data_IF_673709810222
#
_entry.id   IF_673709810222
#
_cell.length_a   1.000
_cell.length_b   1.000
_cell.length_c   1.000
_cell.angle_alpha   90.00
_cell.angle_beta   90.00
_cell.angle_gamma   90.00
#
_symmetry.space_group_name_H-M   'P 1'
#
loop_
_entity.id
_entity.type
_entity.pdbx_description
1 polymer ?
#
# COMPACT_ATOMS: atom_id res chain seq x y z
N UNK A 1 10.25 2.53 4.76
CA UNK A 1 8.69 2.94 4.50
C UNK A 1 8.49 2.17 3.26
N UNK A 2 7.22 1.73 2.97
CA UNK A 2 7.11 0.23 2.29
C UNK A 2 5.45 0.89 1.39
N UNK A 3 6.01 1.50 0.15
CA UNK A 3 4.52 1.85 -0.66
C UNK A 3 4.63 0.57 -1.51
N UNK A 4 2.65 0.82 -1.82
CA UNK A 4 2.18 0.20 -2.41
C UNK A 4 1.15 0.60 -3.48
N UNK A 5 1.06 0.89 -4.86
CA UNK A 5 -0.33 0.97 -5.60
C UNK A 5 -1.22 -0.20 -6.71
N UNK A 6 -2.16 -0.28 -6.67
CA UNK A 6 -3.30 -1.26 -6.58
C UNK A 6 -4.18 -0.86 -7.45
N UNK A 7 -4.33 -1.73 -8.80
CA UNK A 7 -5.25 -1.52 -9.36
C UNK A 7 -7.41 -2.05 -9.06
N UNK A 8 -8.31 -1.29 -9.00
CA UNK A 8 -9.66 -1.40 -8.24
C UNK A 8 -10.29 -2.44 -8.38
N UNK A 9 -9.46 -3.28 -9.12
CA UNK A 9 -10.20 -4.31 -9.97
C UNK A 9 -9.98 -5.70 -8.32
N UNK A 10 -8.48 -5.24 -7.98
CA UNK A 10 -7.97 -5.83 -7.14
C UNK A 10 -8.34 -6.10 -5.67
N UNK A 11 -9.95 -6.27 -5.51
CA UNK A 11 -10.26 -6.19 -4.31
C UNK A 11 -9.98 -6.81 -3.04
N UNK A 12 -9.71 -7.75 -3.00
CA UNK A 12 -8.72 -8.80 -2.54
C UNK A 12 -7.19 -8.54 -1.71
N UNK A 13 -6.59 -7.45 -2.64
CA UNK A 13 -5.36 -7.15 -2.58
C UNK A 13 -5.83 -5.75 -1.40
N UNK A 14 -6.69 -5.00 -1.78
CA UNK A 14 -7.04 -3.60 -1.25
C UNK A 14 -7.16 -4.22 0.34
N UNK A 15 -8.30 -5.30 0.20
CA UNK A 15 -8.53 -5.77 1.55
C UNK A 15 -7.66 -6.23 2.65
N UNK A 16 -6.47 -7.18 1.87
CA UNK A 16 -5.35 -7.38 2.35
C UNK A 16 -4.38 -6.46 3.04
N UNK A 17 -4.13 -5.20 2.29
CA UNK A 17 -3.71 -4.63 2.57
C UNK A 17 -4.00 -3.66 3.81
N UNK A 18 -5.26 -3.29 3.61
CA UNK A 18 -6.22 -2.61 5.27
C UNK A 18 -5.48 -3.60 6.20
N UNK A 19 -6.45 -4.50 6.27
CA UNK A 19 -5.63 -5.70 7.50
C UNK A 19 -4.57 -5.40 8.16
N UNK A 20 -3.74 -5.33 7.04
CA UNK A 20 -1.88 -5.44 7.70
C UNK A 20 -1.76 -3.92 7.98
N UNK A 21 -2.64 -3.02 7.97
CA UNK A 21 -1.91 -1.43 8.31
C UNK A 21 -1.90 -0.78 7.76
N UNK A 22 -1.61 -0.78 6.00
CA UNK A 22 -1.41 0.18 4.87
C UNK A 22 -2.48 1.39 5.31
N UNK A 23 -1.66 2.10 4.54
CA UNK A 23 -3.10 2.95 5.11
C UNK A 23 -3.01 3.68 3.66
N UNK A 24 -4.33 4.55 2.90
CA UNK A 24 -4.36 5.33 2.15
C UNK A 24 -3.56 6.38 1.86
N UNK A 25 -3.21 6.56 0.70
CA UNK A 25 -2.55 7.83 0.73
C UNK A 25 -2.95 8.47 -1.01
N UNK A 26 -2.13 9.97 -0.91
CA UNK A 26 -2.25 10.32 -2.43
C UNK A 26 -1.76 9.64 -3.46
N UNK A 27 -2.04 9.67 -4.83
CA UNK A 27 -1.25 9.32 -5.74
C UNK A 27 0.99 9.28 -5.51
N UNK A 28 1.43 8.63 -5.67
CA UNK A 28 2.78 8.67 -5.64
C UNK A 28 3.49 8.56 -7.11
N UNK A 29 2.66 8.41 -8.00
CA UNK A 29 3.09 7.83 -9.26
C UNK A 29 2.43 7.67 -10.40
N UNK A 30 2.26 8.05 -11.60
CA UNK A 30 1.20 7.81 -12.72
C UNK A 30 1.20 6.76 -13.53
N UNK A 31 1.18 5.48 -12.64
CA UNK A 31 0.83 4.32 -13.23
C UNK A 31 -0.68 3.93 -13.55
N UNK A 32 -0.41 4.21 -15.35
CA UNK A 32 -2.41 4.18 -15.48
C UNK A 32 -3.36 3.27 -15.11
N UNK A 33 -2.92 2.27 -14.28
CA UNK A 33 -3.72 1.27 -13.96
C UNK A 33 -3.85 1.13 -12.62
N UNK A 34 -2.82 2.28 -11.52
CA UNK A 34 -3.23 1.85 -10.31
C UNK A 34 -4.23 3.17 -10.35
N UNK A 35 -5.32 3.20 -9.16
CA UNK A 35 -6.39 3.58 -8.56
C UNK A 35 -5.89 3.29 -7.09
N UNK A 36 -5.81 3.18 -6.02
CA UNK A 36 -5.19 3.19 -4.79
C UNK A 36 -3.93 2.83 -4.54
N UNK A 37 -3.24 3.81 -3.85
CA UNK A 37 -2.23 4.15 -3.42
C UNK A 37 -1.76 4.16 -1.83
N UNK A 38 -0.85 3.14 -1.60
CA UNK A 38 -1.11 2.71 -0.13
C UNK A 38 0.72 2.61 0.75
N UNK A 39 0.48 3.30 1.62
CA UNK A 39 1.74 3.36 2.64
C UNK A 39 1.60 2.72 3.97
N UNK A 40 2.74 2.20 4.40
CA UNK A 40 2.84 1.15 5.78
C UNK A 40 4.34 1.70 6.07
N UNK A 41 4.83 2.16 7.28
CA UNK A 41 5.77 2.47 7.90
C UNK A 41 6.28 0.73 8.55
N UNK A 42 7.30 0.44 7.94
CA UNK A 42 7.99 -0.94 8.30
C UNK A 42 9.46 -0.17 9.46
N UNK A 43 9.25 -0.32 10.93
CA UNK A 43 10.58 -0.60 11.59
C UNK A 43 11.17 -1.64 11.17
N UNK A 44 12.42 -1.43 10.70
CA UNK A 44 13.39 -2.26 10.88
C UNK A 44 13.45 -3.68 11.89
N UNK A 45 13.88 -5.00 11.87
CA UNK A 45 14.24 -5.80 13.37
C UNK A 45 14.84 -4.74 13.87
N UNK A 46 14.46 -4.16 15.74
CA UNK A 46 14.93 -4.09 16.55
C UNK A 46 16.38 -4.94 16.59
N UNK A 47 17.93 -4.28 15.83
CA UNK A 47 18.80 -5.13 16.17
C UNK A 47 19.10 -5.45 17.61
N UNK A 48 19.25 -6.59 18.15
CA UNK A 48 19.82 -6.96 19.71
C UNK A 48 20.78 -7.35 18.97
#
# INVERSE_FOLDING_TARGET
>A
MLRLDTNKALGAAIGLYHFYGFQEVPAFNDEPYAHHWFEKRITGPSSE
#
